data_IF_822330675719
#
_entry.id   IF_822330675719
#
_cell.length_a   1.000
_cell.length_b   1.000
_cell.length_c   1.000
_cell.angle_alpha   90.00
_cell.angle_beta   90.00
_cell.angle_gamma   90.00
#
_symmetry.space_group_name_H-M   'P 1'
#
loop_
_entity.id
_entity.type
_entity.pdbx_description
1 polymer ?
#
# COMPACT_ATOMS: atom_id res chain seq x y z
N UNK A 1 1.75 -22.54 -17.56
CA UNK A 1 2.05 -21.38 -16.64
C UNK A 1 3.35 -20.61 -16.13
N UNK A 2 3.75 -20.32 -17.70
CA UNK A 2 5.03 -19.45 -17.46
C UNK A 2 4.87 -17.88 -17.58
N UNK A 3 3.86 -17.41 -17.38
CA UNK A 3 3.28 -16.30 -17.93
C UNK A 3 2.78 -15.49 -16.97
N UNK A 4 2.80 -15.99 -15.77
CA UNK A 4 2.30 -14.67 -14.47
C UNK A 4 2.82 -13.95 -14.07
N UNK A 5 3.17 -12.37 -13.87
CA UNK A 5 4.02 -11.13 -13.36
C UNK A 5 3.59 -11.58 -12.27
N UNK A 6 5.17 -12.10 -11.41
CA UNK A 6 4.74 -12.46 -10.36
C UNK A 6 5.73 -11.16 -9.67
N UNK A 7 4.83 -10.50 -8.77
CA UNK A 7 5.36 -9.41 -7.97
C UNK A 7 5.51 -10.03 -6.05
N UNK A 8 6.23 -9.22 -5.55
CA UNK A 8 6.95 -9.07 -4.28
C UNK A 8 7.10 -7.66 -3.49
N UNK A 9 6.39 -7.58 -2.41
CA UNK A 9 6.63 -6.32 -1.32
C UNK A 9 7.77 -6.70 -0.27
N UNK A 10 7.91 -5.19 -0.34
CA UNK A 10 9.53 -5.03 0.56
C UNK A 10 8.75 -4.39 2.10
N UNK A 11 8.96 -4.58 3.23
CA UNK A 11 8.56 -4.60 4.54
C UNK A 11 9.48 -3.20 4.75
N UNK A 12 11.03 -3.23 4.00
CA UNK A 12 11.76 -2.11 4.87
C UNK A 12 11.90 -1.09 3.22
N UNK A 13 10.89 -0.53 3.49
CA UNK A 13 10.99 0.46 2.22
C UNK A 13 9.79 1.69 2.70
N UNK A 14 10.38 2.95 2.39
CA UNK A 14 10.00 4.28 2.79
C UNK A 14 8.64 4.34 1.59
N UNK A 15 7.76 5.26 1.73
CA UNK A 15 6.71 5.46 1.00
C UNK A 15 6.53 7.21 1.30
N UNK A 16 6.30 8.13 0.07
CA UNK A 16 6.13 9.44 -0.45
C UNK A 16 5.30 9.84 -0.89
N UNK A 17 4.51 10.37 -0.41
CA UNK A 17 3.01 11.60 -0.95
C UNK A 17 3.71 12.48 -1.24
N UNK A 18 4.22 13.49 -2.70
CA UNK A 18 4.71 13.94 -3.30
C UNK A 18 4.14 15.10 -3.80
N UNK A 19 4.10 16.78 -3.51
CA UNK A 19 4.02 17.65 -4.35
C UNK A 19 4.65 18.40 -5.26
N UNK A 20 4.63 17.87 -6.16
CA UNK A 20 5.95 18.20 -7.36
C UNK A 20 5.22 19.35 -7.73
N UNK A 21 6.68 20.23 -8.17
CA UNK A 21 6.18 21.14 -9.81
C UNK A 21 5.90 20.85 -11.29
N UNK A 22 5.45 21.42 -11.78
CA UNK A 22 5.45 21.19 -13.42
C UNK A 22 6.46 21.27 -13.59
N UNK A 23 7.03 20.63 -14.17
CA UNK A 23 8.68 20.68 -15.24
C UNK A 23 8.18 19.72 -16.20
N UNK A 24 9.63 20.07 -17.07
CA UNK A 24 10.17 19.11 -18.11
C UNK A 24 10.20 17.88 -17.77
N UNK A 25 9.35 16.76 -18.59
CA UNK A 25 9.53 15.30 -18.07
C UNK A 25 11.21 14.57 -18.21
N UNK A 26 12.04 15.95 -18.71
CA UNK A 26 13.41 15.18 -18.41
C UNK A 26 14.05 15.49 -17.38
N UNK A 27 13.34 16.96 -16.18
CA UNK A 27 14.17 16.83 -15.38
C UNK A 27 13.05 16.30 -14.02
N UNK A 28 12.43 15.59 -14.33
CA UNK A 28 11.11 15.19 -13.23
C UNK A 28 11.86 14.46 -12.55
N UNK A 29 12.44 12.96 -12.57
CA UNK A 29 12.89 12.06 -11.95
C UNK A 29 13.90 12.58 -10.81
N UNK A 30 14.94 14.22 -11.26
CA UNK A 30 16.16 14.86 -10.17
C UNK A 30 14.59 15.62 -9.26
N UNK A 31 13.69 16.13 -9.57
CA UNK A 31 13.20 17.30 -8.82
C UNK A 31 11.86 16.09 -7.78
N UNK A 32 11.81 14.98 -8.60
CA UNK A 32 11.13 13.66 -8.05
C UNK A 32 11.91 13.30 -6.36
N UNK A 33 12.89 13.03 -6.74
CA UNK A 33 14.02 12.39 -5.90
C UNK A 33 14.42 13.78 -5.27
N UNK A 34 14.91 14.82 -5.33
CA UNK A 34 15.57 15.38 -4.26
C UNK A 34 14.04 16.05 -3.78
N UNK A 35 12.57 15.93 -3.84
CA UNK A 35 11.61 16.33 -2.95
C UNK A 35 11.28 15.25 -2.06
N UNK A 36 11.56 13.95 -2.36
CA UNK A 36 11.62 12.59 -1.41
C UNK A 36 12.90 12.75 -0.71
N UNK A 37 14.20 12.95 -0.75
CA UNK A 37 15.05 13.58 0.20
C UNK A 37 14.97 14.89 0.76
N UNK A 38 14.45 15.47 0.62
CA UNK A 38 13.60 16.61 1.59
C UNK A 38 12.96 15.73 2.75
N UNK A 39 12.17 14.64 2.36
CA UNK A 39 11.28 14.27 3.51
C UNK A 39 12.41 13.05 4.67
N UNK A 40 12.90 12.14 3.76
CA UNK A 40 14.14 11.26 4.29
C UNK A 40 15.61 10.96 3.31
N UNK A 41 16.11 11.36 4.47
CA UNK A 41 17.91 11.24 3.38
C UNK A 41 17.75 10.00 2.66
N UNK A 42 18.14 10.34 1.20
CA UNK A 42 17.95 9.12 -0.04
C UNK A 42 19.34 9.24 0.05
N UNK A 43 20.36 7.95 -0.27
CA UNK A 43 21.34 8.29 -0.56
C UNK A 43 21.49 7.46 -2.58
N UNK A 44 21.71 7.80 -3.50
CA UNK A 44 21.20 7.59 -4.80
C UNK A 44 22.21 6.20 -5.37
N UNK A 45 23.14 6.39 -4.40
CA UNK A 45 24.08 5.35 -4.67
C UNK A 45 23.62 3.95 -4.47
N UNK A 46 22.83 4.00 -3.07
CA UNK A 46 22.79 2.64 -2.16
C UNK A 46 21.19 2.15 -2.22
N UNK A 47 20.42 3.34 -3.38
CA UNK A 47 18.81 3.28 -2.85
C UNK A 47 18.30 3.37 -4.10
N UNK A 48 17.66 2.36 -4.75
CA UNK A 48 16.05 2.08 -5.08
C UNK A 48 15.04 3.33 -4.99
N UNK A 49 15.02 3.55 -5.95
CA UNK A 49 13.92 4.73 -6.15
C UNK A 49 12.69 4.69 -6.96
N UNK A 50 11.41 4.84 -7.38
CA UNK A 50 10.49 4.56 -8.03
C UNK A 50 9.40 5.29 -7.67
N UNK A 51 8.75 6.49 -8.86
CA UNK A 51 7.58 7.32 -8.13
C UNK A 51 6.51 6.92 -9.84
N UNK A 52 5.16 7.10 -9.17
CA UNK A 52 4.43 7.47 -10.05
C UNK A 52 3.64 8.62 -10.53
N UNK A 53 3.19 9.12 -11.43
CA UNK A 53 2.39 10.64 -10.84
C UNK A 53 0.96 10.52 -10.93
N UNK A 54 -0.17 10.64 -9.57
CA UNK A 54 -1.13 10.37 -9.71
C UNK A 54 -2.13 11.85 -10.24
N UNK A 55 -1.53 12.91 -10.87
CA UNK A 55 -1.94 13.83 -11.49
C UNK A 55 -1.70 14.99 -11.20
N UNK A 56 -2.57 16.22 -11.19
CA UNK A 56 -2.53 17.40 -11.01
C UNK A 56 -3.19 18.14 -9.61
N UNK A 57 -3.06 18.50 -9.18
CA UNK A 57 -3.32 18.60 -7.79
C UNK A 57 -4.25 19.65 -7.82
N UNK A 58 -6.00 19.78 -7.52
CA UNK A 58 -6.62 20.66 -7.00
C UNK A 58 -6.64 21.62 -6.11
N UNK A 59 -7.05 22.69 -6.72
CA UNK A 59 -7.27 23.81 -5.45
C UNK A 59 -5.98 24.88 -5.04
N UNK A 60 -4.44 24.57 -5.90
CA UNK A 60 -3.61 25.87 -5.37
C UNK A 60 -3.58 26.65 -6.72
N UNK A 61 -2.98 28.00 -6.35
CA UNK A 61 -2.60 28.93 -7.07
C UNK A 61 -1.50 28.47 -8.30
N UNK A 62 -0.63 27.53 -7.65
CA UNK A 62 0.81 27.13 -8.37
C UNK A 62 0.09 25.55 -9.07
N UNK A 63 0.30 25.48 -10.31
CA UNK A 63 -0.16 24.47 -10.91
C UNK A 63 1.23 23.28 -10.32
N UNK A 64 0.62 22.75 -9.75
CA UNK A 64 1.57 21.11 -9.52
C UNK A 64 0.75 19.56 -9.47
N UNK A 65 1.74 18.81 -9.72
CA UNK A 65 1.86 16.87 -9.90
C UNK A 65 1.39 16.61 -8.39
N UNK A 66 0.70 15.88 -8.32
CA UNK A 66 0.82 14.76 -7.27
C UNK A 66 1.37 13.23 -7.59
N UNK A 67 2.59 12.95 -6.93
CA UNK A 67 3.01 11.80 -7.23
C UNK A 67 3.08 10.96 -5.77
N UNK A 68 3.12 9.67 -6.18
CA UNK A 68 3.31 8.50 -5.21
C UNK A 68 4.76 7.94 -5.39
N UNK A 69 5.62 8.05 -4.17
CA UNK A 69 7.29 7.55 -4.30
C UNK A 69 7.45 6.29 -3.71
N UNK A 70 8.36 5.45 -4.25
CA UNK A 70 8.84 4.37 -3.04
C UNK A 70 10.47 4.36 -2.89
N UNK A 71 10.97 4.22 -1.74
CA UNK A 71 12.45 3.65 -1.88
C UNK A 71 12.60 2.72 -0.87
N UNK A 72 14.04 1.38 -1.62
CA UNK A 72 14.55 1.26 -0.45
C UNK A 72 16.07 0.54 -0.65
N UNK A 73 16.45 -0.27 0.33
CA UNK A 73 18.25 -0.41 -0.25
C UNK A 73 18.17 -0.87 -1.28
N UNK A 74 19.51 -0.93 -1.94
CA UNK A 74 19.56 -1.55 -3.37
C UNK A 74 19.97 -3.35 -2.79
N UNK A 75 20.84 -3.26 -2.08
CA UNK A 75 20.77 -4.53 -1.25
C UNK A 75 19.75 -5.30 -0.94
N UNK A 76 18.78 -4.70 -0.23
CA UNK A 76 17.34 -5.40 0.05
C UNK A 76 17.02 -5.54 -1.52
N UNK A 77 16.70 -4.87 -2.36
CA UNK A 77 15.94 -4.99 -3.37
C UNK A 77 16.58 -6.38 -4.62
N UNK A 78 18.28 -6.64 -3.91
CA UNK A 78 19.18 -7.33 -4.81
C UNK A 78 18.60 -8.46 -3.78
N UNK A 79 18.36 -9.00 -2.63
CA UNK A 79 18.22 -9.99 -1.84
C UNK A 79 17.06 -10.91 -2.00
N UNK A 80 15.42 -9.72 -2.59
CA UNK A 80 14.73 -10.50 -3.33
C UNK A 80 14.84 -10.76 -4.42
N UNK A 81 15.43 -10.23 -5.33
CA UNK A 81 15.74 -11.07 -6.70
C UNK A 81 16.13 -11.74 -6.76
N UNK A 82 17.84 -12.23 -6.44
CA UNK A 82 18.41 -13.16 -5.96
C UNK A 82 17.68 -14.40 -5.49
N UNK A 83 16.72 -14.70 -4.71
CA UNK A 83 16.37 -15.10 -3.74
C UNK A 83 15.36 -15.99 -4.86
N UNK A 84 14.29 -14.75 -5.33
CA UNK A 84 13.33 -15.38 -6.63
C UNK A 84 13.93 -16.41 -8.07
N UNK A 85 15.23 -15.75 -8.25
CA UNK A 85 15.99 -16.15 -9.37
C UNK A 85 16.39 -17.44 -9.03
N UNK A 86 17.08 -17.59 -7.96
CA UNK A 86 17.34 -18.89 -7.46
C UNK A 86 16.37 -20.16 -7.42
N UNK A 87 15.05 -19.53 -7.14
CA UNK A 87 13.71 -20.36 -7.16
C UNK A 87 13.36 -20.69 -8.68
N UNK A 88 13.77 -20.03 -9.93
CA UNK A 88 13.38 -20.18 -10.96
C UNK A 88 12.18 -19.44 -11.43
N UNK A 89 11.95 -18.35 -10.36
CA UNK A 89 10.92 -17.29 -10.80
C UNK A 89 11.46 -15.90 -11.44
N UNK A 90 11.21 -15.58 -11.99
CA UNK A 90 11.32 -14.44 -12.38
C UNK A 90 10.15 -12.75 -12.23
N UNK A 91 10.78 -12.12 -11.10
CA UNK A 91 9.70 -10.81 -10.34
C UNK A 91 9.50 -9.69 -11.54
N UNK A 92 8.49 -9.44 -11.78
CA UNK A 92 7.94 -8.64 -12.74
C UNK A 92 8.15 -7.08 -11.81
N UNK A 93 7.79 -7.13 -10.66
CA UNK A 93 8.09 -6.01 -9.59
C UNK A 93 8.10 -6.46 -8.56
N UNK A 94 9.07 -5.51 -7.68
CA UNK A 94 8.92 -5.47 -6.26
C UNK A 94 8.19 -3.68 -5.48
N UNK A 95 7.46 -3.64 -4.72
CA UNK A 95 6.98 -2.59 -4.16
C UNK A 95 6.99 -2.63 -2.80
N UNK A 96 6.75 -1.65 -1.65
CA UNK A 96 6.42 -1.27 -0.19
C UNK A 96 5.24 -2.16 -0.75
N UNK A 97 5.66 -2.67 1.33
CA UNK A 97 4.25 -3.17 1.82
C UNK A 97 3.50 -2.13 2.22
N UNK A 98 3.36 -1.24 2.71
CA UNK A 98 2.66 -0.57 3.08
C UNK A 98 1.83 0.17 1.79
N UNK A 99 1.96 0.40 0.80
CA UNK A 99 1.61 0.86 -0.63
C UNK A 99 0.60 0.10 -0.92
N UNK A 100 0.71 -1.11 -1.30
CA UNK A 100 0.42 -2.04 -2.27
C UNK A 100 -0.97 -1.85 -1.40
N UNK A 101 -1.83 -2.12 -0.30
CA UNK A 101 -3.27 -2.52 0.04
C UNK A 101 -3.45 -1.13 0.23
N UNK A 102 -3.07 0.34 0.30
CA UNK A 102 -3.65 1.64 0.11
C UNK A 102 -4.28 1.80 -1.57
N UNK A 103 -3.24 1.41 -2.73
CA UNK A 103 -3.25 1.28 -4.40
C UNK A 103 -4.82 0.48 -4.41
N UNK A 104 -4.58 -0.85 -4.00
CA UNK A 104 -6.49 -1.66 -3.89
C UNK A 104 -7.38 -0.70 -3.31
N UNK A 105 -7.17 0.02 -2.16
CA UNK A 105 -8.46 0.47 -1.89
C UNK A 105 -8.84 1.55 -2.68
N UNK A 106 -7.63 2.22 -3.38
CA UNK A 106 -7.60 3.31 -4.25
C UNK A 106 -8.69 3.13 -5.78
N UNK A 107 -8.63 1.81 -6.41
CA UNK A 107 -9.62 1.16 -6.78
C UNK A 107 -10.43 0.41 -6.58
N UNK A 108 -10.69 0.07 -5.59
CA UNK A 108 -11.72 -0.65 -4.87
C UNK A 108 -12.27 0.06 -4.29
N UNK A 109 -13.13 1.23 -4.29
CA UNK A 109 -13.87 2.07 -3.10
C UNK A 109 -14.73 1.08 -1.89
N UNK A 110 -14.58 1.77 -0.91
CA UNK A 110 -15.55 1.04 0.22
C UNK A 110 -17.01 1.42 -0.03
N UNK A 111 -17.12 2.66 -0.59
CA UNK A 111 -18.69 3.36 -0.69
C UNK A 111 -17.86 4.42 -1.89
N UNK A 112 -19.02 4.38 -2.92
CA UNK A 112 -19.19 5.39 -4.16
C UNK A 112 -19.18 6.80 -3.34
N UNK A 113 -19.94 7.14 -2.60
CA UNK A 113 -20.40 7.97 -1.95
C UNK A 113 -19.39 8.74 -1.19
N UNK A 114 -18.18 8.40 -1.53
CA UNK A 114 -16.90 8.52 -0.51
C UNK A 114 -15.83 8.99 -1.11
N UNK A 115 -16.01 10.25 -1.24
CA UNK A 115 -15.01 11.03 -2.29
C UNK A 115 -13.81 11.35 -1.54
N UNK A 116 -13.79 11.71 -0.07
CA UNK A 116 -12.21 11.69 0.24
C UNK A 116 -12.53 10.96 1.76
N UNK A 117 -11.79 9.90 2.18
CA UNK A 117 -11.96 9.03 3.17
C UNK A 117 -10.37 7.88 3.99
N UNK A 118 -10.57 7.89 4.96
CA UNK A 118 -9.56 7.23 5.64
C UNK A 118 -9.16 5.99 4.70
N UNK A 119 -8.19 4.86 4.87
CA UNK A 119 -7.85 3.45 4.76
C UNK A 119 -6.60 3.28 5.69
N UNK A 120 -6.95 2.48 6.76
CA UNK A 120 -6.42 2.04 8.16
C UNK A 120 -5.89 0.28 8.06
N UNK A 121 -4.56 0.53 7.88
CA UNK A 121 -4.46 -1.24 8.21
C UNK A 121 -3.59 -1.23 9.18
N UNK A 122 -3.73 -2.36 9.84
CA UNK A 122 -3.51 -2.30 11.69
C UNK A 122 -3.01 -3.46 11.96
N UNK A 123 -1.46 -3.70 11.84
CA UNK A 123 -0.58 -4.78 11.73
C UNK A 123 -0.36 -4.95 13.57
N UNK A 124 0.57 -5.82 13.72
CA UNK A 124 1.05 -6.65 14.91
C UNK A 124 1.49 -4.99 15.81
N UNK A 125 2.34 -4.46 14.98
CA UNK A 125 3.47 -3.59 15.49
C UNK A 125 3.38 -1.87 15.21
N UNK A 126 2.90 -1.89 13.81
CA UNK A 126 2.28 -0.66 13.67
C UNK A 126 0.91 -0.60 12.39
N UNK A 127 1.05 0.53 12.32
CA UNK A 127 -0.27 1.09 11.23
C UNK A 127 -0.01 1.97 10.24
N UNK A 128 -0.30 1.74 9.28
CA UNK A 128 -0.63 2.60 8.24
C UNK A 128 -1.85 3.35 7.93
N UNK A 129 -2.08 4.91 8.08
CA UNK A 129 -2.70 5.09 7.47
C UNK A 129 -2.76 5.85 5.81
N UNK A 130 -3.46 5.95 5.11
CA UNK A 130 -3.77 6.55 3.77
C UNK A 130 -4.68 7.19 3.78
N UNK A 131 -4.63 9.07 3.43
CA UNK A 131 -5.75 9.62 2.91
C UNK A 131 -6.13 8.99 1.57
N UNK A 132 -7.14 9.31 0.97
CA UNK A 132 -7.60 8.90 -0.22
C UNK A 132 -8.39 9.82 -0.53
N UNK A 133 -8.47 10.54 -1.39
CA UNK A 133 -9.20 11.63 -1.83
C UNK A 133 -9.54 10.95 -3.60
N UNK A 134 -10.73 11.27 -4.06
CA UNK A 134 -10.97 11.42 -5.79
C UNK A 134 -10.23 9.75 -5.82
N UNK A 135 -10.16 8.88 -5.47
CA UNK A 135 -9.59 7.31 -5.80
C UNK A 135 -7.94 7.43 -5.75
N UNK A 136 -7.48 8.48 -5.36
CA UNK A 136 -5.79 8.45 -5.32
C UNK A 136 -5.25 9.14 -3.73
N UNK A 137 -3.81 8.06 -3.79
CA UNK A 137 -3.59 8.29 -2.47
C UNK A 137 -3.15 10.02 -2.53
N UNK A 138 -3.72 10.17 -1.31
CA UNK A 138 -3.50 12.17 -1.13
C UNK A 138 -2.29 12.39 0.25
N UNK A 139 -2.17 11.40 0.58
CA UNK A 139 -1.42 11.33 2.21
C UNK A 139 -1.24 10.13 3.05
N UNK A 140 0.12 9.46 2.49
CA UNK A 140 0.30 8.39 3.83
C UNK A 140 0.76 8.18 5.35
N UNK A 141 0.64 7.94 5.76
CA UNK A 141 1.59 8.14 7.48
C UNK A 141 1.64 6.85 8.44
N UNK A 142 2.75 6.38 8.38
CA UNK A 142 2.86 5.24 9.35
C UNK A 142 3.07 5.90 11.19
N UNK A 143 2.13 4.91 11.54
CA UNK A 143 2.61 5.07 13.11
C UNK A 143 2.86 3.82 13.90
N UNK A 144 3.78 4.07 14.98
CA UNK A 144 4.52 2.99 15.58
C UNK A 144 3.72 2.54 16.65
N UNK A 145 2.67 1.69 16.27
CA UNK A 145 1.32 1.55 17.17
C UNK A 145 0.29 0.76 16.37
N UNK A 146 0.68 -0.63 16.74
CA UNK A 146 -0.09 -1.62 16.00
C UNK A 146 -1.08 -2.36 17.37
N UNK A 147 -1.79 -3.70 16.54
CA UNK A 147 -2.25 -4.24 17.58
C UNK A 147 -2.13 -4.70 18.81
N UNK A 148 -0.53 -5.62 18.72
CA UNK A 148 -0.08 -5.62 20.04
C UNK A 148 0.11 -4.59 21.39
N UNK A 149 -0.25 -2.69 21.24
CA UNK A 149 -0.30 -2.32 21.78
C UNK A 149 -1.86 -1.60 21.87
N UNK A 150 -2.66 -2.01 21.18
CA UNK A 150 -4.20 -1.82 21.48
C UNK A 150 -4.35 -3.01 22.24
N UNK A 151 -3.86 -4.05 22.34
CA UNK A 151 -4.44 -5.27 23.11
C UNK A 151 -3.43 -5.44 24.42
N UNK A 152 -2.60 -4.19 24.61
CA UNK A 152 -1.36 -4.13 26.12
C UNK A 152 -2.44 -4.35 27.30
N UNK A 153 -3.15 -3.40 27.26
CA UNK A 153 -4.80 -3.60 28.81
C UNK A 153 -5.12 -4.60 28.36
N UNK A 154 -5.47 -5.14 27.54
CA UNK A 154 -6.77 -6.18 27.38
C UNK A 154 -5.76 -7.83 28.35
N UNK A 155 -4.40 -7.79 27.67
CA UNK A 155 -3.34 -8.61 28.13
C UNK A 155 -3.18 -8.53 29.63
N UNK A 156 -2.88 -7.63 30.46
CA UNK A 156 -2.80 -6.97 31.72
C UNK A 156 -4.07 -7.48 32.44
N UNK A 157 -5.34 -7.10 32.14
CA UNK A 157 -6.72 -7.22 32.43
C UNK A 157 -6.94 -9.15 33.03
N UNK A 158 -6.48 -9.91 31.52
CA UNK A 158 -6.62 -10.76 31.81
C UNK A 158 -5.71 -11.63 32.30
N UNK A 159 -4.11 -11.17 32.78
CA UNK A 159 -3.23 -11.32 33.77
C UNK A 159 -3.70 -11.64 35.38
N UNK A 160 -4.73 -10.87 35.71
CA UNK A 160 -5.23 -10.96 37.07
C UNK A 160 -6.49 -11.91 36.99
N UNK A 161 -7.20 -12.08 36.01
CA UNK A 161 -8.30 -13.69 36.00
C UNK A 161 -7.43 -14.73 35.80
N UNK A 162 -6.56 -15.21 35.04
CA UNK A 162 -6.38 -16.12 34.81
C UNK A 162 -4.90 -16.79 35.69
N UNK A 163 -4.75 -18.20 36.00
CA UNK A 163 -4.38 -18.67 36.81
C UNK A 163 -2.28 -18.84 36.45
N UNK A 164 -1.71 -18.40 37.58
CA UNK A 164 -0.43 -18.01 37.64
C UNK A 164 0.08 -19.40 37.71
N UNK A 165 0.98 -19.75 36.78
CA UNK A 165 1.89 -21.03 36.81
C UNK A 165 3.26 -20.32 37.37
N UNK A 166 3.80 -20.77 37.86
CA UNK A 166 5.10 -20.12 39.30
C UNK A 166 6.33 -20.63 37.93
N UNK A 167 6.00 -21.75 37.41
CA UNK A 167 7.22 -22.08 36.64
C UNK A 167 7.40 -21.47 35.51
N UNK A 168 6.46 -20.35 34.81
CA UNK A 168 6.23 -19.90 33.81
C UNK A 168 6.74 -18.17 33.74
N UNK A 169 7.89 -18.15 32.98
CA UNK A 169 8.82 -17.14 32.65
C UNK A 169 8.09 -15.78 32.04
N UNK A 170 7.97 -14.52 32.77
CA UNK A 170 7.55 -13.31 32.38
C UNK A 170 6.69 -13.11 31.44
N UNK A 171 7.97 -13.38 29.91
CA UNK A 171 7.88 -13.31 28.75
C UNK A 171 7.10 -13.83 28.32
N UNK A 172 7.14 -15.80 28.78
CA UNK A 172 6.24 -17.10 27.80
C UNK A 172 4.61 -16.29 28.42
N UNK A 173 4.65 -16.16 29.73
CA UNK A 173 3.15 -15.30 30.06
C UNK A 173 2.54 -14.59 29.55
N UNK A 174 3.19 -13.56 29.11
CA UNK A 174 2.72 -12.23 28.37
C UNK A 174 2.52 -13.15 26.64
N UNK A 175 3.62 -13.79 26.51
CA UNK A 175 2.99 -14.35 24.79
C UNK A 175 1.74 -15.22 24.64
N UNK A 176 1.85 -16.42 25.42
CA UNK A 176 0.47 -17.34 26.19
C UNK A 176 -0.57 -16.03 26.28
N UNK A 177 -0.75 -14.98 27.39
CA UNK A 177 -1.88 -14.13 27.26
C UNK A 177 -2.18 -13.30 26.26
N UNK A 178 -1.42 -12.80 25.23
CA UNK A 178 -2.00 -12.40 24.16
C UNK A 178 -1.91 -13.40 23.19
N UNK A 179 -1.69 -14.37 22.99
CA UNK A 179 -2.42 -15.68 21.45
C UNK A 179 -3.66 -15.77 22.23
N UNK A 180 -3.77 -15.69 23.78
CA UNK A 180 -5.63 -15.79 24.03
C UNK A 180 -6.52 -14.83 23.44
N UNK A 181 -5.84 -13.86 24.36
CA UNK A 181 -6.74 -12.74 23.63
C UNK A 181 -6.87 -12.32 22.45
N UNK A 182 -6.05 -12.84 21.18
CA UNK A 182 -6.06 -12.91 20.05
C UNK A 182 -7.08 -14.09 19.64
N UNK A 183 -7.20 -15.25 20.39
CA UNK A 183 -7.93 -16.36 20.24
C UNK A 183 -9.30 -15.92 20.27
N UNK A 184 -9.50 -14.96 21.40
CA UNK A 184 -10.78 -14.28 21.70
C UNK A 184 -11.53 -13.69 21.07
N UNK A 185 -10.54 -12.97 20.07
CA UNK A 185 -11.13 -12.24 19.28
C UNK A 185 -11.24 -12.69 17.93
N UNK A 186 -10.37 -13.86 17.78
CA UNK A 186 -10.59 -14.61 16.30
C UNK A 186 -12.06 -15.34 16.56
N UNK A 187 -12.17 -15.94 17.56
CA UNK A 187 -14.00 -16.58 17.84
C UNK A 187 -15.05 -15.90 18.46
N UNK A 188 -16.43 -15.93 17.54
CA UNK A 188 -17.23 -14.92 17.73
C UNK A 188 -18.22 -15.49 19.63
N UNK A 189 -18.13 -16.83 19.61
CA UNK A 189 -18.51 -16.98 20.79
C UNK A 189 -18.09 -16.49 21.97
N UNK A 190 -16.68 -16.90 22.08
CA UNK A 190 -15.59 -16.27 23.21
C UNK A 190 -15.81 -14.93 23.00
N UNK A 191 -15.72 -13.99 22.07
CA UNK A 191 -16.16 -12.75 21.79
C UNK A 191 -17.53 -12.23 22.31
N UNK A 192 -18.06 -12.54 22.84
CA UNK A 192 -19.88 -12.96 23.27
C UNK A 192 -19.39 -12.44 24.38
N UNK A 193 -19.06 -13.63 25.03
CA UNK A 193 -18.82 -14.14 26.59
C UNK A 193 -17.35 -12.67 26.84
N UNK A 194 -16.67 -12.33 26.66
CA UNK A 194 -15.76 -11.83 27.13
C UNK A 194 -15.73 -10.52 26.39
N UNK A 195 -16.64 -10.05 25.37
CA UNK A 195 -16.79 -9.01 24.56
C UNK A 195 -16.75 -7.56 25.42
N UNK A 196 -17.44 -7.93 26.19
CA UNK A 196 -17.32 -6.20 27.10
C UNK A 196 -16.26 -5.58 28.30
N UNK A 197 -15.72 -6.89 28.65
CA UNK A 197 -14.37 -6.91 28.95
C UNK A 197 -13.24 -6.49 28.19
N UNK A 198 -13.17 -7.03 27.12
CA UNK A 198 -12.26 -6.53 26.28
C UNK A 198 -12.52 -5.31 25.52
N UNK A 199 -13.61 -4.33 25.50
CA UNK A 199 -14.35 -3.50 25.04
C UNK A 199 -13.38 -2.29 25.82
N UNK A 200 -13.58 -2.31 27.03
CA UNK A 200 -13.81 -1.51 28.08
C UNK A 200 -11.82 -1.38 28.28
N UNK A 201 -11.30 -2.42 27.36
CA UNK A 201 -9.48 -2.72 27.95
C UNK A 201 -9.34 -2.24 26.62
N UNK A 202 -9.58 -2.01 25.63
CA UNK A 202 -9.53 -1.36 23.78
C UNK A 202 -9.48 0.10 24.20
N UNK A 203 -10.24 0.45 25.53
CA UNK A 203 -10.44 2.30 25.52
C UNK A 203 -9.30 3.39 25.62
N UNK A 204 -8.14 2.64 26.32
CA UNK A 204 -6.98 3.71 25.87
C UNK A 204 -6.08 3.37 25.30
N UNK A 205 -5.80 2.31 24.67
CA UNK A 205 -5.70 1.98 23.19
C UNK A 205 -6.12 2.86 22.09
N UNK A 206 -7.46 2.69 21.87
CA UNK A 206 -7.99 3.59 21.09
C UNK A 206 -8.32 4.97 21.21
N UNK A 207 -7.92 5.20 22.44
CA UNK A 207 -7.78 6.69 22.61
C UNK A 207 -6.41 7.22 22.21
N UNK A 208 -5.16 6.46 22.27
CA UNK A 208 -4.03 7.12 21.28
C UNK A 208 -4.31 6.97 20.13
N UNK A 209 -4.84 5.84 19.43
CA UNK A 209 -4.96 5.93 17.73
C UNK A 209 -5.78 6.95 17.57
N UNK A 210 -7.13 7.49 18.16
CA UNK A 210 -7.58 8.80 17.66
C UNK A 210 -6.73 9.80 17.53
N UNK A 211 -5.83 10.03 18.64
CA UNK A 211 -5.00 10.95 18.88
C UNK A 211 -3.95 11.17 17.61
N UNK A 212 -3.62 10.15 17.02
CA UNK A 212 -2.82 9.95 15.91
C UNK A 212 -3.75 10.68 14.97
N UNK A 213 -4.68 9.98 14.67
CA UNK A 213 -5.97 9.92 13.68
C UNK A 213 -6.30 11.90 13.38
N UNK A 214 -6.64 12.14 14.65
CA UNK A 214 -7.22 13.46 14.59
C UNK A 214 -5.92 14.69 14.04
N UNK A 215 -4.81 14.13 14.23
CA UNK A 215 -3.18 15.10 14.50
C UNK A 215 -3.03 15.14 12.35
N UNK A 216 -3.48 13.56 12.03
CA UNK A 216 -3.51 13.58 10.81
C UNK A 216 -4.77 14.38 9.96
N UNK A 217 -5.69 14.37 9.97
CA UNK A 217 -6.72 14.63 9.75
C UNK A 217 -6.75 16.01 9.75
N UNK A 218 -6.66 16.78 10.85
CA UNK A 218 -6.19 18.29 10.70
C UNK A 218 -4.91 18.84 10.39
N UNK A 219 -3.94 18.03 9.89
CA UNK A 219 -2.75 18.45 9.42
C UNK A 219 -3.09 18.54 7.83
N UNK A 220 -4.47 17.37 7.47
CA UNK A 220 -4.13 17.02 6.03
C UNK A 220 -5.34 18.29 5.32
N UNK A 221 -6.05 18.85 6.49
CA UNK A 221 -7.19 19.98 6.13
C UNK A 221 -6.02 21.20 6.34
N UNK A 222 -5.40 21.50 6.84
CA UNK A 222 -4.69 22.74 7.07
C UNK A 222 -3.85 22.84 6.59
N UNK A 223 -2.88 21.88 5.79
CA UNK A 223 -1.47 22.27 5.27
C UNK A 223 -1.59 22.12 4.03
N UNK A 224 -2.67 20.66 3.68
CA UNK A 224 -2.36 19.90 2.39
C UNK A 224 -3.45 20.74 1.72
N UNK A 225 -4.66 21.60 2.89
CA UNK A 225 -6.02 22.43 2.42
C UNK A 225 -6.82 20.58 1.64
N UNK A 226 -6.55 19.60 1.97
CA UNK A 226 -7.55 18.46 1.77
C UNK A 226 -9.23 18.68 2.40
N UNK A 227 -9.64 18.05 1.91
CA UNK A 227 -11.64 17.82 2.22
C UNK A 227 -11.25 16.66 3.38
N UNK A 228 -11.97 17.07 4.51
CA UNK A 228 -12.26 16.07 5.87
C UNK A 228 -13.08 14.61 5.09
N UNK A 229 -12.02 13.78 6.22
CA UNK A 229 -12.44 12.52 5.24
C UNK A 229 -13.40 11.98 6.11
N UNK A 230 -14.76 11.24 5.20
CA UNK A 230 -16.17 11.18 5.09
C UNK A 230 -16.15 9.93 5.96
N UNK A 231 -15.39 8.91 6.11
CA UNK A 231 -15.05 7.72 6.47
C UNK A 231 -13.62 7.23 6.92
N UNK A 232 -13.74 5.94 7.64
CA UNK A 232 -12.25 5.40 8.14
C UNK A 232 -12.73 4.07 7.56
N UNK A 233 -12.05 3.64 6.38
CA UNK A 233 -11.92 1.85 6.36
C UNK A 233 -10.81 0.79 7.09
N UNK A 234 -11.29 0.30 7.57
CA UNK A 234 -10.49 -0.31 8.26
C UNK A 234 -9.56 -1.93 8.08
N UNK A 235 -8.36 -2.24 7.82
CA UNK A 235 -8.22 -3.37 7.95
C UNK A 235 -7.44 -3.95 8.89
N UNK A 236 -7.73 -5.24 9.52
CA UNK A 236 -7.33 -5.83 10.82
C UNK A 236 -7.36 -7.49 10.32
N UNK A 237 -6.69 -8.04 11.34
CA UNK A 237 -7.52 -9.43 11.65
C UNK A 237 -8.65 -9.39 12.10
N UNK A 238 -9.53 -10.13 11.34
CA UNK A 238 -10.98 -10.37 11.50
C UNK A 238 -11.75 -9.45 13.23
N UNK A 239 -11.47 -10.73 13.72
CA UNK A 239 -12.27 -10.36 14.89
C UNK A 239 -11.89 -9.15 15.62
N UNK A 240 -10.76 -8.66 15.73
CA UNK A 240 -10.58 -7.12 16.27
C UNK A 240 -10.47 -6.27 15.54
N UNK A 241 -10.83 -6.57 14.38
CA UNK A 241 -11.65 -5.30 13.03
C UNK A 241 -13.06 -4.98 13.47
N UNK A 242 -13.69 -5.58 13.53
CA UNK A 242 -14.99 -4.96 14.44
C UNK A 242 -15.20 -4.63 15.33
N UNK A 243 -14.43 -4.98 16.35
CA UNK A 243 -14.20 -4.42 17.72
C UNK A 243 -13.62 -3.12 17.58
N UNK A 244 -12.55 -3.00 17.70
CA UNK A 244 -11.92 -1.94 16.89
C UNK A 244 -12.57 -0.86 16.18
N UNK A 245 -13.31 -0.68 14.92
CA UNK A 245 -13.88 -0.21 14.02
C UNK A 245 -14.85 0.27 14.97
N UNK A 246 -15.69 -0.47 15.57
CA UNK A 246 -17.10 0.08 16.62
C UNK A 246 -16.62 0.91 17.47
N UNK A 247 -15.32 1.00 17.88
CA UNK A 247 -14.89 1.62 19.52
C UNK A 247 -14.35 2.92 18.44
N UNK A 248 -13.84 2.68 17.33
CA UNK A 248 -13.58 4.43 16.47
C UNK A 248 -14.12 5.15 15.81
N UNK A 249 -15.72 4.73 15.05
CA UNK A 249 -16.86 5.24 15.00
C UNK A 249 -17.50 5.68 16.21
N UNK A 250 -17.63 5.27 17.26
CA UNK A 250 -17.89 5.92 18.48
C UNK A 250 -17.61 7.03 18.85
N UNK A 251 -16.35 7.25 18.64
CA UNK A 251 -15.59 8.61 18.98
C UNK A 251 -15.43 9.17 18.37
N UNK A 252 -14.67 8.66 16.94
CA UNK A 252 -14.29 9.75 15.88
C UNK A 252 -15.56 10.79 15.07
N UNK A 253 -16.96 9.93 15.47
CA UNK A 253 -17.84 10.44 14.88
C UNK A 253 -18.26 9.99 13.14
N UNK A 254 -17.58 9.36 12.91
CA UNK A 254 -17.72 9.43 11.24
C UNK A 254 -17.33 7.78 11.08
N UNK A 255 -18.19 7.55 10.08
CA UNK A 255 -18.41 5.62 9.67
C UNK A 255 -17.40 4.87 9.82
N UNK A 256 -17.12 3.57 10.22
CA UNK A 256 -16.17 3.22 10.30
C UNK A 256 -16.58 1.96 9.63
N UNK A 257 -15.88 1.30 8.30
CA UNK A 257 -16.12 0.27 7.83
C UNK A 257 -14.72 -0.79 7.64
N UNK A 258 -15.13 -2.02 8.48
CA UNK A 258 -14.27 -2.68 7.93
C UNK A 258 -14.26 -3.75 6.71
N UNK A 259 -12.83 -3.26 6.07
CA UNK A 259 -12.81 -4.44 5.25
C UNK A 259 -11.96 -5.89 5.01
N UNK A 260 -12.26 -6.76 4.39
CA UNK A 260 -11.78 -8.34 4.69
C UNK A 260 -11.72 -8.48 2.72
N UNK A 261 -10.59 -9.72 2.80
CA UNK A 261 -10.11 -10.12 1.74
C UNK A 261 -11.52 -10.49 0.74
N UNK A 262 -12.15 -10.94 1.02
CA UNK A 262 -13.18 -11.13 0.74
C UNK A 262 -14.27 -10.66 0.20
N UNK A 263 -14.17 -9.41 0.89
CA UNK A 263 -14.74 -8.00 0.13
C UNK A 263 -14.11 -7.21 -1.26
N UNK A 264 -13.13 -7.73 -1.57
CA UNK A 264 -12.36 -7.07 -3.20
C UNK A 264 -13.00 -7.88 -4.06
N UNK A 265 -13.41 -7.06 -5.37
CA UNK A 265 -14.01 -7.86 -6.19
C UNK A 265 -12.77 -7.35 -7.53
N UNK A 266 -11.87 -8.28 -7.89
CA UNK A 266 -10.55 -8.22 -9.03
C UNK A 266 -11.73 -8.78 -10.10
N UNK A 267 -11.42 -7.80 -10.70
CA UNK A 267 -12.11 -7.56 -12.33
C UNK A 267 -11.43 -8.91 -13.24
N UNK A 268 -11.45 -9.42 -13.86
CA UNK A 268 -11.37 -10.64 -14.57
C UNK A 268 -10.82 -12.18 -13.88
N UNK A 269 -11.28 -11.39 -12.00
CA UNK A 269 -11.07 -13.25 -11.49
C UNK A 269 -11.90 -14.05 -11.73
N UNK A 270 -11.77 -14.95 -11.22
CA UNK A 270 -12.52 -16.82 -11.42
C UNK A 270 -13.12 -16.62 -10.37
N UNK A 271 -14.48 -16.94 -10.00
CA UNK A 271 -15.35 -17.13 -8.87
C UNK A 271 -14.43 -17.92 -7.95
N UNK A 272 -13.89 -18.85 -8.42
CA UNK A 272 -12.50 -19.33 -7.44
C UNK A 272 -11.68 -18.64 -6.60
N UNK A 273 -11.25 -17.54 -6.88
CA UNK A 273 -10.36 -16.65 -6.27
C UNK A 273 -11.03 -16.40 -5.22
N UNK A 274 -12.31 -15.91 -5.86
CA UNK A 274 -13.27 -14.81 -4.66
C UNK A 274 -13.62 -16.22 -3.38
N UNK A 275 -14.03 -17.41 -3.97
CA UNK A 275 -14.44 -18.05 -2.58
C UNK A 275 -12.69 -18.53 -2.13
N UNK A 276 -11.40 -18.19 -2.18
CA UNK A 276 -10.11 -18.25 -1.74
C UNK A 276 -10.10 -17.18 -0.86
N UNK A 277 -10.42 -15.92 -1.02
CA UNK A 277 -10.20 -14.62 -0.58
C UNK A 277 -11.15 -14.71 0.71
N UNK A 278 -12.25 -15.15 0.41
CA UNK A 278 -13.53 -15.47 1.51
C UNK A 278 -13.07 -16.18 2.92
N UNK A 279 -12.17 -17.22 2.66
CA UNK A 279 -11.21 -17.51 4.19
C UNK A 279 -9.71 -17.26 4.55
N UNK A 280 -9.72 -15.96 3.90
CA UNK A 280 -8.43 -15.48 4.66
C UNK A 280 -9.16 -14.31 5.23
N UNK A 281 -8.28 -13.87 6.80
CA UNK A 281 -9.18 -12.61 7.61
C UNK A 281 -7.87 -11.87 7.84
N UNK A 282 -6.59 -11.94 7.57
CA UNK A 282 -5.78 -10.89 7.65
C UNK A 282 -5.63 -10.12 6.94
N UNK A 283 -4.17 -9.41 7.56
CA UNK A 283 -3.84 -8.48 6.70
C UNK A 283 -2.92 -8.61 5.29
N UNK A 284 -1.96 -9.80 5.71
CA UNK A 284 -1.35 -10.35 4.40
C UNK A 284 -1.79 -10.92 3.26
N UNK A 285 -3.23 -11.36 3.54
CA UNK A 285 -3.96 -11.50 2.28
C UNK A 285 -4.27 -10.08 1.23
N UNK A 286 -4.77 -8.97 1.66
CA UNK A 286 -5.01 -7.78 1.33
C UNK A 286 -3.69 -7.27 0.68
N UNK A 287 -2.30 -7.74 1.13
CA UNK A 287 -1.01 -7.07 0.51
C UNK A 287 -0.92 -8.08 -0.59
N UNK A 288 -1.20 -9.24 -0.49
CA UNK A 288 -1.18 -10.50 -1.46
C UNK A 288 -1.83 -9.89 -2.79
N UNK A 289 -3.18 -9.86 -2.12
CA UNK A 289 -4.46 -8.87 -3.59
C UNK A 289 -3.81 -7.67 -4.20
N UNK A 290 -3.37 -7.38 -3.25
CA UNK A 290 -2.73 -5.91 -4.10
C UNK A 290 -1.71 -6.05 -5.03
N UNK A 291 -0.86 -6.92 -4.57
CA UNK A 291 0.38 -7.04 -5.33
C UNK A 291 -0.27 -7.86 -6.80
N UNK A 292 -1.40 -9.22 -6.65
CA UNK A 292 -1.87 -9.80 -7.92
C UNK A 292 -2.55 -8.19 -8.91
N UNK A 293 -2.65 -7.23 -8.21
CA UNK A 293 -3.59 -6.18 -8.75
C UNK A 293 -2.07 -4.95 -9.40
N UNK A 294 -1.56 -5.30 -8.71
CA UNK A 294 0.19 -4.52 -8.96
C UNK A 294 -0.05 -4.41 -10.80
N UNK A 295 0.32 -2.93 -11.44
CA UNK A 295 0.61 -3.09 -13.07
C UNK A 295 1.25 -1.78 -13.11
N UNK A 296 1.55 -1.10 -14.16
CA UNK A 296 2.52 -0.36 -14.52
C UNK A 296 1.90 1.25 -13.35
N UNK A 297 0.90 1.33 -13.09
CA UNK A 297 0.77 2.76 -12.16
C UNK A 297 1.93 2.04 -10.79
N UNK A 298 1.52 1.14 -10.28
CA UNK A 298 1.93 0.75 -9.24
C UNK A 298 3.46 1.08 -9.20
N UNK A 299 4.25 1.90 -8.63
CA UNK A 299 5.84 2.21 -7.84
C UNK A 299 6.68 0.79 -8.03
N UNK A 300 7.44 0.33 -9.12
CA UNK A 300 8.49 -0.29 -9.04
C UNK A 300 9.81 -0.45 -8.66
N UNK A 301 10.48 -0.98 -7.72
CA UNK A 301 12.02 -1.01 -7.30
C UNK A 301 12.39 -1.80 -8.03
N UNK A 302 12.39 -2.53 -9.31
CA UNK A 302 12.84 -3.12 -9.89
C UNK A 302 13.19 -2.47 -11.25
N UNK A 303 12.32 -1.52 -11.59
CA UNK A 303 12.23 -0.85 -13.17
C UNK A 303 12.34 0.49 -12.52
N UNK A 304 13.69 0.88 -12.47
CA UNK A 304 13.54 2.47 -11.76
C UNK A 304 13.98 3.75 -12.94
N UNK A 305 13.48 4.53 -13.05
CA UNK A 305 12.72 5.62 -13.71
C UNK A 305 14.19 5.78 -14.98
N UNK A 306 15.47 5.98 -14.44
CA UNK A 306 16.61 6.05 -15.78
C UNK A 306 16.13 5.10 -16.73
N UNK A 307 16.32 3.82 -15.70
CA UNK A 307 16.26 2.86 -17.25
C UNK A 307 14.84 2.49 -17.84
N UNK A 308 13.57 3.08 -17.28
CA UNK A 308 12.58 2.87 -17.84
C UNK A 308 12.71 4.25 -19.21
N UNK A 309 13.29 5.84 -19.08
CA UNK A 309 13.52 6.20 -19.89
C UNK A 309 14.10 5.79 -21.13
N UNK A 310 15.50 4.87 -20.64
CA UNK A 310 16.25 4.27 -21.51
C UNK A 310 15.74 3.45 -22.63
N UNK A 311 14.91 2.62 -21.78
CA UNK A 311 14.21 1.31 -22.76
C UNK A 311 13.25 1.71 -23.94
N UNK A 312 12.54 3.51 -23.18
CA UNK A 312 11.42 4.09 -24.19
C UNK A 312 11.76 4.49 -25.42
N UNK A 313 13.01 5.00 -24.96
CA UNK A 313 14.34 5.85 -26.07
C UNK A 313 14.87 5.14 -27.11
N UNK A 314 15.36 3.63 -26.83
CA UNK A 314 15.95 2.89 -27.55
C UNK A 314 14.24 2.27 -28.17
N UNK A 315 13.35 1.94 -27.48
CA UNK A 315 12.08 1.68 -28.11
C UNK A 315 11.87 2.42 -29.39
N UNK A 316 11.69 3.80 -29.38
CA UNK A 316 11.33 4.60 -30.21
C UNK A 316 12.30 4.94 -31.41
N UNK A 317 13.46 4.74 -31.08
CA UNK A 317 14.92 4.57 -32.42
C UNK A 317 14.76 3.16 -32.95
N UNK A 318 14.34 2.14 -32.14
CA UNK A 318 14.29 1.16 -33.05
C UNK A 318 12.97 1.12 -33.76
N UNK A 319 11.72 1.72 -33.36
CA UNK A 319 10.35 2.22 -34.10
C UNK A 319 10.60 3.28 -35.65
N UNK A 320 11.19 4.47 -35.41
CA UNK A 320 11.59 5.50 -36.11
C UNK A 320 12.36 4.60 -37.16
N UNK A 321 13.92 3.73 -36.70
CA UNK A 321 14.82 2.45 -37.96
C UNK A 321 13.78 2.01 -38.61
N UNK A 322 12.77 1.35 -38.11
CA UNK A 322 11.98 0.00 -38.50
C UNK A 322 11.34 0.66 -39.99
N UNK A 323 10.61 2.10 -39.69
CA UNK A 323 9.44 2.67 -40.70
C UNK A 323 10.90 3.61 -41.63
N UNK A 324 11.87 4.01 -41.28
CA UNK A 324 12.89 4.14 -42.03
C UNK A 324 13.22 3.44 -42.89
N UNK A 325 13.47 1.95 -43.02
CA UNK A 325 13.63 0.95 -43.26
C UNK A 325 12.24 0.52 -44.21
N UNK A 326 11.38 0.46 -43.72
CA UNK A 326 10.18 -0.04 -44.55
C UNK A 326 10.07 0.95 -45.50
N UNK A 327 10.47 2.44 -45.42
CA UNK A 327 10.04 3.59 -46.34
C UNK A 327 11.41 3.06 -47.22
N UNK A 328 12.76 2.90 -47.12
CA UNK A 328 13.45 2.40 -47.99
C UNK A 328 13.16 1.31 -48.99
N UNK A 329 12.59 0.35 -48.75
CA UNK A 329 12.27 -0.99 -49.00
C UNK A 329 11.27 -0.51 -50.17
N UNK A 330 10.32 0.55 -49.40
CA UNK A 330 9.00 1.11 -50.70
C UNK A 330 9.48 1.55 -52.10
N UNK A 331 10.66 2.41 -51.58
CA UNK A 331 11.37 3.44 -52.40
C UNK A 331 11.66 2.45 -53.59
N UNK A 332 12.83 1.62 -52.73
CA UNK A 332 13.64 0.37 -53.81
C UNK A 332 12.81 0.01 -55.08
N UNK A 333 11.68 -0.83 -54.20
CA UNK A 333 10.11 -1.36 -55.10
C UNK A 333 9.73 -0.19 -55.94
N UNK A 334 9.46 0.73 -55.56
CA UNK A 334 9.05 1.66 -56.96
C UNK A 334 10.25 1.90 -57.82
N UNK A 335 11.26 2.27 -57.38
CA UNK A 335 12.54 2.60 -58.20
C UNK A 335 12.50 0.98 -59.09
N UNK A 336 12.55 -0.12 -58.83
CA UNK A 336 12.54 -1.18 -59.65
C UNK A 336 11.52 -1.55 -60.87
N UNK A 337 10.15 -0.98 -60.15
CA UNK A 337 9.28 -1.14 -60.77
C UNK A 337 9.22 -0.28 -61.89
N UNK A 338 10.08 0.99 -61.37
CA UNK A 338 10.07 2.31 -62.70
C UNK A 338 10.79 1.68 -63.66
N UNK A 339 11.87 1.00 -63.66
CA UNK A 339 13.05 0.74 -64.56
C UNK A 339 12.77 -0.49 -65.46
N UNK A 340 12.14 -1.77 -64.34
CA UNK A 340 11.26 -2.87 -65.57
C UNK A 340 10.36 -2.49 -66.60
N UNK A 341 9.52 -1.24 -66.11
CA UNK A 341 8.60 -0.70 -67.02
C UNK A 341 9.24 0.51 -67.90
N UNK A 342 10.03 0.82 -68.32
CA UNK A 342 11.22 1.19 -68.98
C UNK A 342 12.04 0.66 -70.05
#
# INVERSE_FOLDING_TARGET
>A
PNDCDVWANLSESVVYVLTLPVVKDADLDAVALLNASRVSPINPDETNFDYRLLGRTAGTDVPSLRAIAVSASQEGCEVWRSAFEKAGIKLAGLSSQELVPALLACRTPVDESWTTYAYMTVDAGESVLTLIENGRVALQRNFNFGMDQLLADAVERLSVTEEYDPNESPDDRRARLMLRVKQIFADQELLKTHGDMLASSLDAGVDRCIKYLERTFSYYERVEHGAAPMGLCLTADHGFAQVLARSLESKLGIPCKVRLPGAYRVEGAEDRVHGILDNFKCVAAIEALGLACSNETTPNLLDLPAERRMRARMRRLVRAGMVALGAATVCMLGIAAWCGLA
#
